data_IF_655082889733
#
_entry.id   IF_655082889733
#
_cell.length_a   1.000
_cell.length_b   1.000
_cell.length_c   1.000
_cell.angle_alpha   90.00
_cell.angle_beta   90.00
_cell.angle_gamma   90.00
#
_symmetry.space_group_name_H-M   'P 1'
#
loop_
_entity.id
_entity.type
_entity.pdbx_description
1 polymer ?
#
# COMPACT_ATOMS: atom_id res chain seq x y z
N UNK A 1 -10.04 -47.51 -2.39
CA UNK A 1 -10.92 -46.78 -3.61
C UNK A 1 -10.08 -45.53 -4.58
N UNK A 2 -10.43 -46.19 -5.50
CA UNK A 2 -9.29 -45.03 -6.62
C UNK A 2 -9.64 -43.75 -6.88
N UNK A 3 -8.90 -42.85 -6.78
CA UNK A 3 -9.07 -40.95 -6.95
C UNK A 3 -9.43 -41.41 -8.21
N UNK A 4 -11.05 -40.98 -8.26
CA UNK A 4 -11.60 -39.99 -9.69
C UNK A 4 -11.65 -38.84 -9.77
N UNK A 5 -11.26 -38.18 -11.13
CA UNK A 5 -10.84 -37.11 -11.45
C UNK A 5 -11.90 -36.39 -12.66
N UNK A 6 -12.47 -35.64 -12.38
CA UNK A 6 -13.02 -34.70 -13.71
C UNK A 6 -12.18 -33.56 -13.82
N UNK A 7 -12.25 -33.40 -15.00
CA UNK A 7 -11.59 -32.23 -16.00
C UNK A 7 -12.71 -30.87 -15.57
N UNK A 8 -12.01 -29.67 -14.94
CA UNK A 8 -13.08 -28.29 -14.87
C UNK A 8 -13.05 -27.87 -16.40
N UNK A 9 -13.98 -27.15 -16.94
CA UNK A 9 -14.77 -27.25 -18.49
C UNK A 9 -13.96 -25.99 -18.77
N UNK A 10 -13.86 -24.89 -18.03
CA UNK A 10 -13.36 -23.54 -18.64
C UNK A 10 -11.41 -23.76 -18.24
N UNK A 11 -10.86 -24.42 -17.08
CA UNK A 11 -9.55 -24.15 -17.07
C UNK A 11 -8.64 -25.36 -17.46
N UNK A 12 -9.89 -26.23 -17.69
CA UNK A 12 -8.73 -27.47 -17.71
C UNK A 12 -7.88 -28.35 -16.88
N UNK A 13 -8.15 -27.67 -15.55
CA UNK A 13 -7.96 -28.42 -14.53
C UNK A 13 -8.19 -29.93 -14.16
N UNK A 14 -7.83 -30.84 -13.44
CA UNK A 14 -8.02 -31.91 -13.27
C UNK A 14 -8.29 -31.71 -11.56
N UNK A 15 -9.48 -32.28 -11.31
CA UNK A 15 -10.09 -32.02 -9.99
C UNK A 15 -10.29 -33.11 -9.22
N UNK A 16 -9.98 -33.85 -8.10
CA UNK A 16 -11.24 -34.88 -7.46
C UNK A 16 -12.23 -34.76 -7.61
N UNK A 17 -13.47 -35.73 -7.84
CA UNK A 17 -14.54 -35.43 -8.01
C UNK A 17 -15.22 -35.37 -7.12
N UNK A 18 -15.95 -34.18 -6.61
CA UNK A 18 -16.80 -33.72 -5.44
C UNK A 18 -17.97 -34.53 -5.34
N UNK A 19 -17.99 -35.54 -4.44
CA UNK A 19 -19.54 -36.44 -4.45
C UNK A 19 -20.11 -35.70 -2.66
N UNK A 20 -20.70 -34.45 -3.00
CA UNK A 20 -20.36 -33.30 -1.93
C UNK A 20 -21.91 -34.32 -1.22
N UNK A 21 -22.25 -34.71 0.43
CA UNK A 21 -23.17 -35.21 1.11
C UNK A 21 -24.10 -33.92 0.72
N UNK A 22 -25.44 -34.24 1.51
CA UNK A 22 -27.01 -34.05 1.28
C UNK A 22 -26.70 -32.77 2.16
N UNK A 23 -25.71 -32.01 3.11
CA UNK A 23 -25.38 -31.23 3.95
C UNK A 23 -24.04 -30.48 3.37
N UNK A 24 -23.76 -30.10 2.18
CA UNK A 24 -22.26 -29.71 1.98
C UNK A 24 -21.47 -28.52 2.89
N UNK A 25 -20.70 -29.20 3.33
CA UNK A 25 -19.88 -28.17 4.05
C UNK A 25 -18.88 -27.44 3.39
N UNK A 26 -18.84 -25.51 3.51
CA UNK A 26 -17.80 -24.72 3.04
C UNK A 26 -16.78 -24.64 4.06
N UNK A 27 -15.74 -25.10 3.37
CA UNK A 27 -14.51 -24.48 4.64
C UNK A 27 -14.65 -23.48 3.85
N UNK A 28 -14.18 -22.03 4.71
CA UNK A 28 -14.04 -21.07 3.91
C UNK A 28 -12.16 -21.19 3.68
N UNK A 29 -12.35 -19.64 2.40
CA UNK A 29 -11.23 -19.87 2.12
C UNK A 29 -9.80 -19.94 2.86
N UNK A 30 -8.84 -20.92 2.63
CA UNK A 30 -7.59 -21.09 3.46
C UNK A 30 -6.54 -20.22 2.72
N UNK A 31 -6.32 -19.07 3.07
CA UNK A 31 -4.98 -18.61 2.62
C UNK A 31 -3.89 -19.02 2.87
N UNK A 32 -3.49 -19.23 1.52
CA UNK A 32 -1.91 -20.68 1.49
C UNK A 32 -0.96 -19.53 2.05
N UNK A 33 -1.27 -18.23 2.56
CA UNK A 33 0.07 -17.44 2.69
C UNK A 33 -0.46 -16.04 3.57
N UNK A 34 0.32 -15.32 4.80
CA UNK A 34 -0.40 -14.60 5.34
C UNK A 34 0.00 -13.33 4.38
N UNK A 35 -0.88 -12.37 4.46
CA UNK A 35 -0.97 -10.98 3.87
C UNK A 35 0.14 -10.25 3.90
N UNK A 36 0.68 -9.34 2.94
CA UNK A 36 2.25 -8.83 2.98
C UNK A 36 1.74 -7.33 2.59
N UNK A 37 1.87 -6.38 3.93
CA UNK A 37 1.53 -4.89 3.98
C UNK A 37 3.37 -3.94 3.40
N UNK A 38 3.10 -3.79 2.16
CA UNK A 38 4.09 -2.58 1.63
C UNK A 38 4.11 -1.47 2.30
N UNK A 39 4.69 -1.00 3.42
CA UNK A 39 4.92 0.46 3.65
C UNK A 39 6.24 1.32 2.89
N UNK A 40 5.53 1.98 1.92
CA UNK A 40 6.16 3.22 1.48
C UNK A 40 6.85 4.45 2.21
N UNK A 41 8.04 4.77 2.66
CA UNK A 41 8.75 5.75 3.26
C UNK A 41 9.18 6.81 2.74
N UNK A 42 9.54 7.81 2.81
CA UNK A 42 10.35 9.18 2.15
C UNK A 42 9.73 10.44 2.34
N UNK A 43 10.36 11.38 1.85
CA UNK A 43 10.05 12.70 1.40
C UNK A 43 8.58 12.51 0.38
N UNK A 44 8.05 14.06 0.56
CA UNK A 44 7.12 14.39 -0.63
C UNK A 44 7.81 14.19 -1.75
N UNK A 45 7.01 13.98 -3.01
CA UNK A 45 7.41 14.54 -4.56
C UNK A 45 8.78 13.00 -4.36
N UNK A 46 9.03 12.02 -3.42
CA UNK A 46 10.39 11.05 -3.99
C UNK A 46 9.64 10.01 -4.97
N UNK A 47 8.33 9.85 -5.66
CA UNK A 47 7.67 8.92 -6.45
C UNK A 47 7.18 7.72 -5.88
N UNK A 48 7.01 7.75 -4.34
CA UNK A 48 6.25 7.05 -3.21
C UNK A 48 4.89 6.44 -4.09
N UNK A 49 4.23 7.54 -4.81
CA UNK A 49 2.97 6.95 -4.79
C UNK A 49 2.68 6.72 -6.70
N UNK A 50 3.93 6.75 -7.44
CA UNK A 50 4.08 6.27 -8.65
C UNK A 50 4.49 5.05 -8.54
N UNK A 51 5.25 4.65 -7.74
CA UNK A 51 5.83 3.29 -7.19
C UNK A 51 4.90 2.72 -7.09
N UNK A 52 4.01 2.88 -5.41
CA UNK A 52 2.73 2.53 -5.32
C UNK A 52 1.78 2.07 -6.34
N UNK A 53 1.54 2.57 -7.54
CA UNK A 53 0.21 2.58 -8.46
C UNK A 53 1.15 1.23 -9.36
N UNK A 54 2.24 2.26 -9.85
CA UNK A 54 2.92 0.80 -10.89
C UNK A 54 3.00 -1.01 -10.02
N UNK A 55 3.68 -0.94 -8.89
CA UNK A 55 3.48 -2.10 -8.28
C UNK A 55 2.65 -2.82 -8.02
N UNK A 56 1.42 -1.96 -7.66
CA UNK A 56 -0.26 -2.62 -7.82
C UNK A 56 -1.00 -3.14 -8.79
N UNK A 57 -0.43 -2.21 -9.69
CA UNK A 57 -0.66 -3.18 -11.75
C UNK A 57 -0.06 -4.16 -11.62
N UNK A 58 1.16 -4.26 -11.46
CA UNK A 58 2.49 -5.04 -11.59
C UNK A 58 1.56 -6.29 -11.13
N UNK A 59 1.47 -6.22 -9.59
CA UNK A 59 0.80 -7.57 -8.56
C UNK A 59 -0.31 -7.78 -9.11
N UNK A 60 -1.17 -7.15 -9.09
CA UNK A 60 -2.73 -7.87 -9.47
C UNK A 60 -2.24 -8.18 -11.37
N UNK A 61 -1.51 -7.61 -12.00
CA UNK A 61 -1.69 -8.54 -13.64
C UNK A 61 -0.63 -9.46 -13.53
N UNK A 62 -0.32 -10.01 -12.56
CA UNK A 62 0.75 -11.50 -12.33
C UNK A 62 -0.71 -12.47 -11.50
N UNK A 63 -1.46 -11.88 -11.30
CA UNK A 63 -2.41 -12.39 -10.72
C UNK A 63 -2.49 -12.53 -8.51
N UNK A 64 -1.63 -11.48 -8.47
CA UNK A 64 -1.73 -10.80 -6.73
C UNK A 64 -2.62 -10.04 -6.92
N UNK A 65 -3.41 -10.26 -5.72
CA UNK A 65 -4.62 -9.49 -5.24
C UNK A 65 -3.73 -8.62 -4.66
N UNK A 66 -4.05 -7.04 -5.10
CA UNK A 66 -3.13 -6.09 -4.08
C UNK A 66 -4.51 -4.57 -4.39
N UNK A 67 -3.77 -3.89 -3.25
CA UNK A 67 -4.47 -2.24 -2.81
C UNK A 67 -3.66 -1.34 -2.54
N UNK A 68 -3.41 -0.10 -3.06
CA UNK A 68 -2.88 0.59 -2.36
C UNK A 68 -3.82 1.82 -1.51
N UNK A 69 -3.12 1.88 -0.67
CA UNK A 69 -3.88 2.97 0.51
C UNK A 69 -3.02 4.43 0.88
N UNK A 70 -3.57 5.34 0.18
CA UNK A 70 -2.87 6.70 0.33
C UNK A 70 -3.21 7.61 1.63
N UNK A 71 -2.76 7.76 2.11
CA UNK A 71 -3.20 8.14 3.58
C UNK A 71 -3.26 9.80 2.90
N UNK A 72 -2.67 9.78 2.09
CA UNK A 72 -3.19 11.34 1.55
C UNK A 72 -4.36 12.20 1.15
N UNK A 73 -5.40 10.61 0.46
CA UNK A 73 -6.58 10.64 0.09
C UNK A 73 -7.47 10.52 1.57
N UNK A 74 -7.00 10.02 2.48
CA UNK A 74 -7.93 10.34 4.22
C UNK A 74 -7.62 11.58 4.52
N UNK A 75 -6.18 12.03 4.23
CA UNK A 75 -6.58 13.77 4.37
C UNK A 75 -7.60 14.61 4.06
N UNK A 76 -7.37 14.16 2.62
CA UNK A 76 -8.02 15.47 1.93
C UNK A 76 -9.41 15.19 2.40
N UNK A 77 -9.87 13.92 2.46
CA UNK A 77 -11.52 13.59 2.88
C UNK A 77 -12.25 14.23 4.16
N UNK A 78 -11.04 13.97 5.23
CA UNK A 78 -10.89 15.02 6.54
C UNK A 78 -10.74 16.47 6.25
N UNK A 79 -10.21 16.87 5.49
CA UNK A 79 -9.71 18.35 5.60
C UNK A 79 -10.79 18.98 4.55
N UNK A 80 -11.75 19.23 4.31
CA UNK A 80 -12.28 19.67 2.94
C UNK A 80 -12.00 20.92 2.09
N UNK A 81 -11.10 22.05 3.16
CA UNK A 81 -10.35 22.87 2.40
C UNK A 81 -8.95 22.89 3.11
N UNK A 82 -7.78 22.17 2.09
CA UNK A 82 -6.57 22.56 1.88
C UNK A 82 -6.28 23.72 1.56
N UNK A 83 -5.72 24.50 2.73
CA UNK A 83 -5.21 25.79 2.86
C UNK A 83 -3.86 26.37 2.50
N UNK A 84 -3.01 26.11 3.15
CA UNK A 84 -1.59 25.65 3.39
C UNK A 84 -0.50 24.58 3.94
N UNK A 85 0.64 24.82 3.31
CA UNK A 85 1.95 23.95 4.41
C UNK A 85 1.77 23.81 5.59
N UNK A 86 1.53 25.01 6.36
CA UNK A 86 1.06 25.44 7.79
C UNK A 86 0.37 23.70 8.43
N UNK A 87 -0.38 23.50 7.73
CA UNK A 87 -0.80 21.54 7.97
C UNK A 87 0.19 21.05 8.69
N UNK A 88 1.10 20.58 7.69
CA UNK A 88 1.95 19.68 7.52
C UNK A 88 2.95 20.33 8.92
N UNK A 89 3.52 21.59 8.92
CA UNK A 89 4.29 22.32 10.22
C UNK A 89 4.34 20.91 11.74
N UNK A 90 5.39 20.91 11.93
CA UNK A 90 5.58 19.61 13.51
C UNK A 90 4.62 20.56 14.54
N UNK A 91 5.16 21.73 14.94
CA UNK A 91 4.11 22.55 15.54
C UNK A 91 2.78 22.95 15.62
N UNK A 92 2.42 22.54 14.54
CA UNK A 92 0.77 22.15 14.53
C UNK A 92 0.23 21.01 14.96
N UNK A 93 -0.39 21.37 16.56
CA UNK A 93 -0.91 20.18 17.21
C UNK A 93 -1.85 19.49 16.75
N UNK A 94 -2.78 20.38 16.35
CA UNK A 94 -4.22 20.13 15.52
C UNK A 94 -3.77 19.20 14.52
N UNK A 95 -3.14 19.58 13.64
CA UNK A 95 -2.51 18.69 12.32
C UNK A 95 -2.07 17.50 12.11
N UNK A 96 -1.24 17.19 13.35
CA UNK A 96 -0.29 16.53 13.71
C UNK A 96 -1.37 15.18 14.28
N UNK A 97 -2.50 15.70 15.22
CA UNK A 97 -3.53 14.76 15.54
C UNK A 97 -4.71 14.38 14.74
N UNK A 98 -5.14 15.10 13.50
CA UNK A 98 -5.23 14.66 11.95
C UNK A 98 -4.87 13.90 11.01
N UNK A 99 -3.56 14.15 11.17
CA UNK A 99 -2.74 13.40 10.32
C UNK A 99 -2.65 12.18 10.58
N UNK A 100 -2.32 12.04 12.30
CA UNK A 100 -2.45 10.61 12.87
C UNK A 100 -4.14 9.94 12.78
N UNK A 101 -4.72 10.65 12.93
CA UNK A 101 -6.15 9.76 12.56
C UNK A 101 -6.28 9.13 11.30
N UNK A 102 -5.99 10.31 10.43
CA UNK A 102 -5.89 9.56 8.76
C UNK A 102 -5.14 8.45 8.46
N UNK A 103 -4.18 8.29 9.39
CA UNK A 103 -2.87 7.26 8.85
C UNK A 103 -3.98 6.17 9.37
N UNK A 104 -4.47 6.39 10.84
CA UNK A 104 -5.48 5.15 12.10
C UNK A 104 -6.52 4.52 10.72
N UNK A 105 -7.57 5.72 10.00
CA UNK A 105 -8.14 5.19 9.44
C UNK A 105 -7.82 4.11 8.08
N UNK A 106 -6.55 4.83 7.29
CA UNK A 106 -6.17 4.16 6.46
C UNK A 106 -5.57 2.65 6.84
N UNK A 107 -5.45 2.40 8.42
CA UNK A 107 -4.95 1.05 8.69
C UNK A 107 -5.94 0.18 8.88
N UNK A 108 -7.40 1.28 9.23
CA UNK A 108 -8.77 0.31 9.72
C UNK A 108 -9.69 -0.27 8.38
N UNK A 109 -8.91 0.41 7.20
CA UNK A 109 -9.48 -0.61 6.00
C UNK A 109 -8.58 -1.22 5.33
N UNK A 110 -6.98 -0.99 5.60
CA UNK A 110 -6.46 -2.21 5.30
C UNK A 110 -6.74 -3.33 5.93
N UNK A 111 -7.08 -3.33 7.22
CA UNK A 111 -7.37 -4.76 8.02
C UNK A 111 -9.30 -5.57 7.21
N UNK A 112 -9.85 -4.03 6.82
CA UNK A 112 -11.04 -4.47 6.16
C UNK A 112 -11.07 -5.06 5.17
N UNK A 113 -10.09 -4.58 3.75
CA UNK A 113 -9.98 -4.74 2.65
C UNK A 113 -8.87 -6.17 2.71
N UNK A 114 -7.94 -6.65 3.61
CA UNK A 114 -6.98 -8.14 3.93
C UNK A 114 -8.34 -8.84 4.01
N UNK A 115 -9.40 -8.93 4.74
CA UNK A 115 -10.51 -9.72 4.85
C UNK A 115 -11.71 -9.91 3.97
N UNK A 116 -11.88 -8.54 2.91
CA UNK A 116 -13.02 -8.02 2.08
C UNK A 116 -12.28 -8.02 0.25
N UNK A 117 -11.14 -8.12 -0.05
CA UNK A 117 -11.04 -7.24 -1.13
C UNK A 117 -11.32 -7.41 -2.53
N UNK A 118 -12.42 -6.46 -2.66
CA UNK A 118 -13.22 -5.92 -3.88
C UNK A 118 -13.37 -4.12 -4.00
N UNK A 119 -11.86 -4.05 -4.75
CA UNK A 119 -11.81 -2.23 -5.56
C UNK A 119 -12.22 -1.45 -4.84
N UNK A 120 -11.09 -0.43 -5.18
CA UNK A 120 -11.90 0.65 -5.46
C UNK A 120 -10.92 1.98 -5.72
N UNK A 121 -11.15 2.78 -6.83
CA UNK A 121 -10.43 4.15 -7.58
C UNK A 121 -9.86 5.18 -6.25
N UNK A 122 -9.17 6.12 -6.93
CA UNK A 122 -8.54 7.03 -8.04
C UNK A 122 -8.46 8.66 -7.95
N UNK A 123 -7.21 8.89 -8.21
CA UNK A 123 -6.69 10.01 -8.35
C UNK A 123 -7.07 11.05 -6.94
N UNK A 124 -5.79 11.67 -6.79
CA UNK A 124 -5.64 12.50 -5.85
C UNK A 124 -6.37 14.42 -5.78
N UNK A 125 -7.22 14.58 -4.67
CA UNK A 125 -8.02 15.91 -4.99
C UNK A 125 -7.38 17.21 -4.71
N UNK A 126 -6.24 17.42 -3.46
CA UNK A 126 -5.20 18.22 -3.35
C UNK A 126 -5.13 19.68 -3.51
N UNK A 127 -4.46 19.84 -4.89
CA UNK A 127 -4.62 20.62 -5.98
C UNK A 127 -5.53 21.23 -6.98
N UNK A 128 -7.23 20.77 -6.65
CA UNK A 128 -7.80 21.09 -7.49
C UNK A 128 -8.24 22.64 -7.85
N UNK A 129 -7.91 23.02 -6.75
CA UNK A 129 -8.48 25.16 -6.68
C UNK A 129 -6.91 25.73 -7.22
N UNK A 130 -5.89 25.11 -6.87
CA UNK A 130 -4.96 26.15 -7.02
C UNK A 130 -3.84 26.49 -8.46
N UNK A 131 -3.07 27.07 -8.68
CA UNK A 131 -2.45 27.46 -10.06
C UNK A 131 -1.47 26.41 -9.52
N UNK A 132 -0.20 26.45 -10.63
CA UNK A 132 0.84 25.23 -10.68
C UNK A 132 1.99 26.54 -9.81
N UNK A 133 1.87 27.11 -9.92
CA UNK A 133 3.48 28.37 -9.39
C UNK A 133 2.94 28.16 -7.91
N UNK A 134 1.70 28.59 -7.21
CA UNK A 134 1.89 28.92 -6.17
C UNK A 134 1.41 27.16 -5.07
N UNK A 135 0.75 26.27 -6.04
CA UNK A 135 0.78 24.72 -5.55
C UNK A 135 2.43 24.18 -5.73
N UNK A 136 3.05 24.45 -6.55
CA UNK A 136 4.53 24.53 -6.21
C UNK A 136 5.49 25.18 -5.20
N UNK A 137 5.36 26.37 -4.83
CA UNK A 137 5.83 26.64 -4.10
C UNK A 137 5.38 26.21 -2.52
N UNK A 138 4.17 26.24 -2.40
CA UNK A 138 3.81 25.28 -1.14
C UNK A 138 4.25 23.83 -0.99
N UNK A 139 3.69 22.91 -2.25
CA UNK A 139 4.70 21.66 -1.87
C UNK A 139 6.37 22.02 -1.18
N UNK A 140 7.31 22.71 -2.18
CA UNK A 140 8.41 22.63 -1.78
C UNK A 140 8.85 23.13 0.23
N UNK A 141 7.81 23.85 0.36
CA UNK A 141 7.75 24.03 1.94
C UNK A 141 7.31 23.22 2.65
N UNK A 142 6.17 22.29 2.19
CA UNK A 142 5.56 21.17 2.93
C UNK A 142 6.68 19.74 2.90
N UNK A 143 7.91 19.97 1.92
CA UNK A 143 9.13 19.15 1.50
C UNK A 143 9.84 19.52 3.37
N UNK A 144 10.28 20.13 3.07
CA UNK A 144 10.85 21.24 4.49
C UNK A 144 10.26 20.69 5.57
N UNK A 145 8.86 21.06 5.91
CA UNK A 145 8.32 20.89 7.64
C UNK A 145 8.57 19.38 7.66
N UNK A 146 8.60 18.09 6.62
CA UNK A 146 9.12 17.05 7.02
C UNK A 146 10.58 16.85 6.85
N UNK A 147 11.23 17.22 6.40
CA UNK A 147 12.82 17.14 6.42
C UNK A 147 13.86 17.28 8.25
N UNK A 148 12.50 18.40 8.88
CA UNK A 148 13.15 18.75 10.59
C UNK A 148 12.84 17.09 10.79
N UNK A 149 11.84 15.95 10.79
CA UNK A 149 11.78 14.77 11.68
C UNK A 149 11.90 13.36 10.85
N UNK A 150 12.20 13.89 9.82
CA UNK A 150 12.33 12.92 8.70
C UNK A 150 13.60 11.71 9.45
N UNK A 151 13.46 10.84 9.56
CA UNK A 151 14.42 9.61 9.74
C UNK A 151 14.32 8.53 8.98
N UNK A 152 15.31 8.66 8.33
CA UNK A 152 16.33 7.38 7.10
C UNK A 152 15.70 6.40 7.45
N UNK A 153 15.35 5.09 7.14
CA UNK A 153 15.33 3.40 7.50
C UNK A 153 16.85 3.11 7.54
N UNK A 154 17.75 2.72 8.19
CA UNK A 154 19.27 2.66 8.70
C UNK A 154 19.05 0.63 9.03
N UNK A 155 19.37 -0.13 8.10
CA UNK A 155 19.03 -1.98 7.95
C UNK A 155 19.81 -1.93 8.64
N UNK A 156 21.32 -1.41 9.10
CA UNK A 156 22.46 -1.74 9.38
C UNK A 156 22.60 -1.83 11.15
N UNK A 157 21.40 -0.82 11.79
CA UNK A 157 21.37 -0.38 13.21
C UNK A 157 20.34 -0.84 12.92
N UNK A 158 19.20 0.30 13.44
CA UNK A 158 17.61 0.03 14.35
C UNK A 158 16.65 -0.65 13.29
N UNK A 159 16.97 -0.72 11.96
CA UNK A 159 15.88 -1.50 10.98
C UNK A 159 16.46 -2.95 10.86
N UNK A 160 17.64 -3.48 11.32
CA UNK A 160 18.51 -4.71 10.92
C UNK A 160 17.24 -5.82 10.40
N UNK A 161 15.75 -6.14 11.90
CA UNK A 161 15.36 -7.21 11.41
C UNK A 161 13.52 -6.76 10.43
N UNK A 162 13.74 -5.86 9.83
CA UNK A 162 12.82 -5.42 8.94
C UNK A 162 13.34 -5.77 7.38
N UNK A 163 11.93 -6.29 7.17
CA UNK A 163 11.75 -6.51 5.79
C UNK A 163 11.95 -5.52 4.91
N UNK A 164 12.37 -4.71 4.33
CA UNK A 164 13.02 -3.69 3.13
C UNK A 164 13.58 -3.55 1.79
N UNK A 165 12.86 -2.83 1.15
CA UNK A 165 13.46 -2.46 0.00
C UNK A 165 13.25 -0.88 -0.09
N UNK A 166 14.53 -0.53 -0.39
CA UNK A 166 15.03 1.03 -0.28
C UNK A 166 15.68 1.23 -1.58
N UNK A 167 14.96 2.49 -2.60
CA UNK A 167 15.16 2.77 -3.87
C UNK A 167 15.72 3.70 -3.45
N UNK A 168 17.04 3.97 -4.08
CA UNK A 168 17.96 5.13 -3.84
C UNK A 168 18.24 5.63 -5.08
N UNK A 169 18.00 7.40 -5.33
CA UNK A 169 18.38 8.21 -6.95
C UNK A 169 17.25 7.15 -7.96
N UNK A 170 16.04 7.61 -7.86
CA UNK A 170 15.03 7.01 -8.56
C UNK A 170 15.22 6.04 -9.53
N UNK A 171 15.83 4.73 -8.85
CA UNK A 171 16.01 3.35 -8.65
C UNK A 171 17.48 3.46 -9.06
N UNK A 172 18.71 3.80 -9.06
CA UNK A 172 19.65 3.86 -9.47
C UNK A 172 20.70 2.68 -8.30
N UNK A 173 20.10 2.82 -7.13
CA UNK A 173 20.99 1.40 -5.90
C UNK A 173 19.37 1.07 -5.62
N UNK A 174 19.33 -0.21 -5.36
CA UNK A 174 18.57 -0.46 -4.17
C UNK A 174 18.82 -1.40 -3.30
N UNK A 175 18.73 -1.17 -2.22
CA UNK A 175 19.08 -1.82 -0.88
C UNK A 175 17.68 -2.64 -0.60
N UNK A 176 18.11 -4.11 -0.53
CA UNK A 176 16.93 -5.27 -0.12
C UNK A 176 17.43 -5.52 1.02
N UNK A 177 16.81 -5.80 2.50
CA UNK A 177 16.75 -6.53 3.78
C UNK A 177 15.99 -7.51 3.88
N UNK A 178 16.53 -8.12 4.15
CA UNK A 178 15.54 -9.52 4.65
C UNK A 178 14.29 -10.43 3.56
N UNK A 179 14.41 -10.51 2.55
CA UNK A 179 13.05 -10.81 2.03
C UNK A 179 13.07 -12.23 2.15
N UNK A 180 11.77 -12.14 2.66
CA UNK A 180 10.86 -13.50 3.34
C UNK A 180 9.93 -14.32 2.53
N UNK A 181 9.45 -13.81 1.27
CA UNK A 181 8.56 -14.43 0.89
C UNK A 181 9.18 -14.19 -1.30
N UNK A 182 8.00 -14.93 -2.04
CA UNK A 182 8.40 -15.01 -2.96
C UNK A 182 7.74 -13.82 -4.03
N UNK A 183 6.92 -13.16 -3.36
CA UNK A 183 6.06 -12.27 -3.46
C UNK A 183 7.04 -10.89 -3.52
N UNK A 184 8.07 -10.97 -2.46
CA UNK A 184 8.54 -9.84 -1.92
C UNK A 184 10.12 -10.18 -2.98
N UNK A 185 10.76 -11.40 -3.27
CA UNK A 185 11.53 -11.67 -4.61
C UNK A 185 11.02 -11.03 -5.67
N UNK A 186 9.49 -10.95 -6.29
CA UNK A 186 9.27 -10.35 -7.57
C UNK A 186 9.17 -9.14 -7.22
N UNK A 187 9.16 -7.97 -6.51
CA UNK A 187 9.18 -6.91 -6.35
C UNK A 187 10.45 -6.38 -6.32
N UNK A 188 11.49 -7.05 -5.80
CA UNK A 188 12.71 -6.06 -6.13
C UNK A 188 12.69 -6.36 -7.48
#
# INVERSE_FOLDING_TARGET
MPLELTRIRVQKIWIPVDHRPSLPRSCGPKLTSSPTVIVMVGLPARGKTYISKKLTRYLNWIGVPTKAFNVGEYRSEAVKHYSSYNFFCPDNQEATRVRKQCALAALGDVKIVATNIREVKISSPDYKDCNSAEAMEDFVKRIHCYEASYQPLDPDKCDRDLSLIKVIDVGRRLVVNRVQDHIQRRTV
#
